data_IF_831737573399
#
_entry.id   IF_831737573399
#
_cell.length_a   1.000
_cell.length_b   1.000
_cell.length_c   1.000
_cell.angle_alpha   90.00
_cell.angle_beta   90.00
_cell.angle_gamma   90.00
#
_symmetry.space_group_name_H-M   'P 1'
#
loop_
_entity.id
_entity.type
_entity.pdbx_description
1 polymer ?
#
# COMPACT_ATOMS: atom_id res chain seq x y z
N UNK A 1 39.64 46.29 -14.43
CA UNK A 1 39.08 46.12 -13.93
C UNK A 1 38.00 45.29 -14.62
N UNK A 2 38.27 44.05 -13.80
CA UNK A 2 36.70 43.01 -14.59
C UNK A 2 35.93 42.43 -13.09
N UNK A 3 34.34 42.66 -13.86
CA UNK A 3 33.12 43.06 -13.42
C UNK A 3 33.06 41.34 -13.87
N UNK A 4 33.14 40.75 -12.42
CA UNK A 4 32.92 39.03 -12.84
C UNK A 4 31.13 39.02 -12.34
N UNK A 5 30.27 38.42 -13.86
CA UNK A 5 29.08 38.25 -13.24
C UNK A 5 28.96 37.42 -13.27
N UNK A 6 28.71 37.22 -11.44
CA UNK A 6 27.82 35.86 -10.77
C UNK A 6 26.23 35.78 -11.20
N UNK A 7 26.24 34.14 -12.50
CA UNK A 7 25.20 33.87 -12.99
C UNK A 7 24.81 32.99 -11.97
N UNK A 8 23.77 33.25 -11.07
CA UNK A 8 23.16 32.43 -10.07
C UNK A 8 22.29 31.57 -10.70
N UNK A 9 22.68 30.48 -11.15
CA UNK A 9 21.26 29.75 -11.45
C UNK A 9 20.27 29.04 -10.59
N UNK A 10 19.54 30.03 -10.65
CA UNK A 10 17.59 29.51 -9.36
C UNK A 10 17.67 28.21 -10.51
N UNK A 11 18.44 27.28 -10.23
CA UNK A 11 17.36 25.88 -10.34
C UNK A 11 16.43 25.79 -9.35
N UNK A 12 15.19 26.05 -8.97
CA UNK A 12 13.95 26.25 -8.30
C UNK A 12 12.82 25.62 -8.83
N UNK A 13 12.63 24.55 -8.52
CA UNK A 13 10.94 24.26 -8.52
C UNK A 13 10.30 23.82 -10.20
N UNK A 14 10.71 22.88 -11.33
CA UNK A 14 9.76 22.62 -12.26
C UNK A 14 9.69 20.83 -11.64
N UNK A 15 10.70 20.17 -10.59
CA UNK A 15 10.58 19.33 -10.34
C UNK A 15 8.82 18.45 -9.58
N UNK A 16 8.28 19.14 -9.30
CA UNK A 16 7.36 18.57 -8.32
C UNK A 16 5.81 18.65 -8.94
N UNK A 17 6.08 18.99 -10.62
CA UNK A 17 4.95 18.33 -11.43
C UNK A 17 4.96 17.26 -12.52
N UNK A 18 5.97 16.89 -11.90
CA UNK A 18 5.76 15.38 -13.39
C UNK A 18 5.98 14.21 -11.98
N UNK A 19 5.85 14.03 -11.01
CA UNK A 19 5.59 13.06 -10.15
C UNK A 19 3.96 12.60 -9.91
N UNK A 20 3.08 13.20 -11.22
CA UNK A 20 1.32 12.73 -11.61
C UNK A 20 1.78 11.63 -12.18
N UNK A 21 2.09 10.55 -11.35
CA UNK A 21 2.01 9.03 -12.14
C UNK A 21 0.54 9.33 -12.72
N UNK A 22 0.65 8.75 -13.97
CA UNK A 22 -0.52 7.80 -14.59
C UNK A 22 -2.06 7.03 -13.42
N UNK A 23 -2.18 8.09 -12.67
CA UNK A 23 -3.29 7.34 -11.64
C UNK A 23 -4.33 7.21 -11.70
N UNK A 24 -4.51 6.89 -13.11
CA UNK A 24 -5.67 6.70 -13.64
C UNK A 24 -5.68 4.89 -14.09
N UNK A 25 -4.37 4.43 -13.90
CA UNK A 25 -4.36 3.10 -14.17
C UNK A 25 -4.79 2.15 -12.85
N UNK A 26 -4.92 2.44 -12.05
CA UNK A 26 -5.06 1.51 -10.48
C UNK A 26 -6.37 2.43 -10.10
N UNK A 27 -7.85 2.51 -10.77
CA UNK A 27 -9.04 2.89 -10.50
C UNK A 27 -10.08 1.65 -9.74
N UNK A 28 -10.87 2.16 -8.51
CA UNK A 28 -11.76 1.47 -8.58
C UNK A 28 -12.65 0.88 -9.96
N UNK A 29 -12.72 -0.44 -9.45
CA UNK A 29 -14.12 -0.94 -10.62
C UNK A 29 -15.44 -1.21 -9.98
N UNK A 30 -16.82 -1.02 -10.49
CA UNK A 30 -17.85 -1.39 -10.64
C UNK A 30 -17.65 -3.58 -10.64
N UNK A 31 -16.93 -3.93 -11.39
CA UNK A 31 -16.44 -5.32 -11.52
C UNK A 31 -16.02 -5.62 -10.51
N UNK A 32 -16.94 -6.35 -9.16
CA UNK A 32 -16.30 -7.31 -8.01
C UNK A 32 -16.59 -8.55 -7.81
N UNK A 33 -16.52 -9.51 -7.89
CA UNK A 33 -16.64 -10.50 -7.47
C UNK A 33 -16.40 -11.02 -6.23
N UNK A 34 -17.65 -11.09 -5.30
CA UNK A 34 -17.90 -11.66 -3.99
C UNK A 34 -17.45 -13.12 -3.41
N UNK A 35 -15.87 -13.90 -2.89
CA UNK A 35 -15.34 -15.03 -2.62
C UNK A 35 -16.54 -16.02 -2.07
N UNK A 36 -16.11 -16.72 -2.78
CA UNK A 36 -17.38 -18.07 -2.28
C UNK A 36 -17.04 -18.71 -1.06
N UNK A 37 -15.52 -19.23 -1.17
CA UNK A 37 -15.07 -19.96 -0.28
C UNK A 37 -15.15 -19.18 1.29
N UNK A 38 -15.90 -19.94 2.41
CA UNK A 38 -16.08 -19.53 3.57
C UNK A 38 -15.11 -18.79 4.35
N UNK A 39 -13.48 -19.64 4.25
CA UNK A 39 -12.61 -19.27 4.94
C UNK A 39 -11.93 -17.87 4.58
N UNK A 40 -11.82 -17.77 3.10
CA UNK A 40 -11.43 -16.29 2.10
C UNK A 40 -12.85 -15.28 2.97
N UNK A 41 -14.00 -15.60 2.93
CA UNK A 41 -14.89 -14.60 3.95
C UNK A 41 -14.75 -14.25 4.81
N UNK A 42 -14.93 -15.31 6.02
CA UNK A 42 -14.23 -15.20 7.26
C UNK A 42 -13.02 -14.41 7.48
N UNK A 43 -11.64 -14.84 6.50
CA UNK A 43 -10.48 -13.76 6.87
C UNK A 43 -10.58 -12.28 5.95
N UNK A 44 -11.14 -12.44 5.44
CA UNK A 44 -11.94 -10.69 4.31
C UNK A 44 -12.62 -9.90 5.09
N UNK A 45 -13.74 -10.51 6.54
CA UNK A 45 -14.21 -9.72 7.13
C UNK A 45 -13.14 -9.18 8.39
N UNK A 46 -12.52 -10.14 8.86
CA UNK A 46 -11.51 -10.29 9.44
C UNK A 46 -10.41 -8.90 9.59
N UNK A 47 -9.74 -8.93 8.44
CA UNK A 47 -9.01 -7.61 7.85
C UNK A 47 -9.98 -6.40 7.83
N UNK A 48 -11.05 -6.24 6.93
CA UNK A 48 -12.27 -4.91 7.12
C UNK A 48 -12.02 -4.53 8.26
N UNK A 49 -11.73 -5.06 9.39
CA UNK A 49 -11.63 -5.12 10.91
C UNK A 49 -10.68 -4.26 11.05
N UNK A 50 -8.95 -4.58 10.50
CA UNK A 50 -8.22 -3.71 10.85
C UNK A 50 -7.68 -2.67 10.26
N UNK A 51 -8.41 -1.74 8.74
CA UNK A 51 -8.73 -0.55 8.63
C UNK A 51 -7.24 0.34 8.13
N UNK A 52 -6.47 -0.44 8.94
CA UNK A 52 -4.90 0.72 8.59
C UNK A 52 -3.52 -0.65 8.19
N UNK A 53 -2.93 -0.58 7.65
CA UNK A 53 -1.88 -1.28 6.96
C UNK A 53 -0.42 -0.71 6.96
N UNK A 54 0.42 -0.98 6.60
CA UNK A 54 2.14 -0.96 6.66
C UNK A 54 2.57 -1.45 4.87
N UNK A 55 2.32 -1.28 3.78
CA UNK A 55 3.60 -1.14 2.72
C UNK A 55 4.84 -1.51 2.95
N UNK A 56 6.10 -1.66 2.74
CA UNK A 56 7.12 -2.09 2.87
C UNK A 56 7.78 -2.16 1.49
N UNK A 57 8.27 -0.64 0.56
CA UNK A 57 8.93 -1.10 -0.32
C UNK A 57 10.91 -1.03 -0.08
N UNK A 58 11.15 -2.52 -0.30
CA UNK A 58 12.59 -2.37 0.10
C UNK A 58 12.96 -3.23 -1.04
N UNK A 59 14.07 -3.07 -1.55
CA UNK A 59 14.72 -3.60 -2.55
C UNK A 59 15.89 -3.30 -2.95
N UNK A 60 16.56 -3.13 -4.39
CA UNK A 60 18.00 -2.38 -5.19
C UNK A 60 18.07 -1.14 -5.27
N UNK A 61 16.91 -0.80 -5.73
CA UNK A 61 16.35 0.85 -6.04
C UNK A 61 16.49 1.65 -4.67
N UNK A 62 16.58 0.90 -3.61
CA UNK A 62 16.79 2.03 -2.10
C UNK A 62 18.05 2.23 -2.11
N UNK A 63 19.17 1.12 -2.91
CA UNK A 63 21.07 1.47 -2.80
C UNK A 63 21.22 2.98 -3.46
N UNK A 64 20.54 2.88 -5.01
CA UNK A 64 20.86 4.56 -4.98
C UNK A 64 19.74 5.37 -4.68
N UNK A 65 19.06 5.12 -3.89
CA UNK A 65 17.50 5.90 -4.00
C UNK A 65 17.29 6.70 -5.13
N UNK A 66 16.56 5.95 -5.78
CA UNK A 66 15.80 6.22 -7.59
C UNK A 66 14.34 6.02 -6.88
N UNK A 67 13.22 6.41 -7.81
CA UNK A 67 11.71 5.24 -8.12
C UNK A 67 12.33 3.99 -8.20
N UNK A 68 11.61 2.88 -7.33
CA UNK A 68 11.27 1.91 -7.67
C UNK A 68 12.39 0.93 -8.95
N UNK A 69 11.98 -0.47 -9.03
CA UNK A 69 12.23 -0.90 -10.19
C UNK A 69 11.80 0.13 -11.91
N UNK A 70 11.11 0.99 -11.54
CA UNK A 70 10.45 1.15 -12.74
C UNK A 70 11.50 2.44 -13.66
N UNK A 71 12.64 2.66 -13.03
CA UNK A 71 13.84 2.81 -13.96
C UNK A 71 14.71 2.41 -15.22
N UNK A 72 14.05 1.09 -15.03
CA UNK A 72 14.76 -0.22 -16.14
C UNK A 72 13.74 -0.34 -16.48
N UNK A 73 12.87 -0.09 -16.72
CA UNK A 73 11.39 0.27 -17.46
C UNK A 73 11.87 1.03 -19.06
N UNK A 74 11.42 1.01 -20.40
CA UNK A 74 11.91 1.47 -21.32
C UNK A 74 10.80 2.68 -21.78
N UNK A 75 9.17 2.64 -20.76
CA UNK A 75 8.29 4.02 -21.05
C UNK A 75 8.78 4.56 -21.13
N UNK A 76 8.28 5.84 -22.16
CA UNK A 76 8.57 6.96 -22.25
C UNK A 76 8.45 8.57 -20.95
N UNK A 77 7.28 7.70 -20.48
CA UNK A 77 7.55 8.36 -19.01
C UNK A 77 8.25 8.40 -17.61
N UNK A 78 9.74 7.30 -18.01
CA UNK A 78 10.58 7.15 -17.24
C UNK A 78 11.97 7.88 -17.44
N UNK A 79 12.10 8.94 -16.45
CA UNK A 79 13.11 10.04 -16.62
C UNK A 79 14.44 9.04 -16.48
N UNK A 80 15.83 8.99 -16.85
CA UNK A 80 16.78 8.35 -17.35
C UNK A 80 18.20 9.18 -17.45
N UNK A 81 18.93 8.72 -17.04
CA UNK A 81 20.43 9.46 -17.27
C UNK A 81 20.74 9.23 -18.97
N UNK A 82 20.59 9.93 -19.65
CA UNK A 82 20.30 10.15 -21.04
C UNK A 82 22.01 9.93 -21.65
N UNK A 83 23.09 10.28 -21.05
CA UNK A 83 24.67 9.82 -21.08
C UNK A 83 24.94 8.55 -21.52
N UNK A 84 23.55 7.43 -20.96
CA UNK A 84 24.31 6.24 -20.81
C UNK A 84 23.31 5.23 -21.54
N UNK A 85 23.52 4.70 -21.90
CA UNK A 85 22.98 3.60 -22.69
C UNK A 85 21.38 2.94 -22.28
N UNK A 86 20.76 2.67 -22.81
CA UNK A 86 19.78 1.65 -22.02
C UNK A 86 20.02 0.50 -21.18
N UNK A 87 20.93 -0.48 -22.26
CA UNK A 87 21.27 -1.35 -21.89
C UNK A 87 22.30 -1.24 -20.48
N UNK A 88 23.43 -0.53 -20.84
CA UNK A 88 24.20 -0.29 -19.48
C UNK A 88 23.38 0.38 -18.32
N UNK A 89 22.51 0.94 -18.36
CA UNK A 89 21.65 1.21 -17.43
C UNK A 89 20.94 0.79 -16.76
N UNK A 90 20.75 -0.14 -17.36
CA UNK A 90 19.97 -2.26 -16.54
C UNK A 90 20.68 -2.91 -16.14
N UNK A 91 22.30 -2.75 -16.60
CA UNK A 91 23.62 -3.75 -16.06
C UNK A 91 23.73 -3.20 -14.96
N UNK A 92 24.26 -1.33 -14.89
CA UNK A 92 24.49 -0.51 -13.94
C UNK A 92 23.46 -0.52 -12.70
N UNK A 93 22.07 -1.11 -12.99
CA UNK A 93 20.98 -1.07 -11.99
C UNK A 93 21.27 -2.45 -11.55
N UNK A 94 21.20 -4.05 -12.16
CA UNK A 94 21.17 -5.00 -11.47
C UNK A 94 22.62 -5.07 -10.73
N UNK A 95 23.63 -4.36 -11.02
CA UNK A 95 24.93 -4.62 -10.08
C UNK A 95 24.79 -4.23 -9.01
N UNK A 96 23.90 -3.42 -8.02
CA UNK A 96 23.25 -3.09 -7.14
C UNK A 96 23.16 -4.10 -6.43
N UNK A 97 22.92 -5.47 -6.69
CA UNK A 97 23.17 -6.74 -6.17
C UNK A 97 23.67 -7.21 -5.36
N UNK A 98 25.23 -6.61 -5.96
CA UNK A 98 26.46 -7.14 -5.50
C UNK A 98 27.04 -5.74 -4.48
N UNK A 99 26.20 -4.79 -4.10
CA UNK A 99 26.23 -3.83 -2.99
C UNK A 99 25.41 -3.74 -2.33
N UNK A 100 24.47 -4.42 -2.07
CA UNK A 100 22.72 -4.33 -1.33
C UNK A 100 23.54 -5.48 -0.01
N UNK A 101 24.27 -4.36 0.83
CA UNK A 101 24.21 -5.08 2.51
C UNK A 101 23.59 -4.13 3.58
N UNK A 102 22.76 -4.69 3.80
CA UNK A 102 21.72 -3.77 4.91
C UNK A 102 22.42 -4.20 6.48
N UNK A 103 23.40 -3.59 6.67
CA UNK A 103 24.57 -3.91 7.90
C UNK A 103 23.34 -3.80 9.43
N UNK A 104 22.70 -2.70 8.93
CA UNK A 104 21.40 -2.37 10.22
C UNK A 104 20.33 -2.56 10.09
N UNK A 105 19.83 -3.87 9.19
CA UNK A 105 18.69 -4.37 9.04
C UNK A 105 18.27 -4.61 10.37
N UNK A 106 17.27 -4.04 11.45
CA UNK A 106 16.19 -5.11 12.22
C UNK A 106 14.49 -4.62 11.95
N UNK A 107 14.26 -6.16 11.57
CA UNK A 107 12.76 -5.70 11.36
C UNK A 107 11.84 -5.63 12.56
N UNK A 108 12.30 -6.13 13.60
CA UNK A 108 11.49 -5.50 15.25
C UNK A 108 11.55 -3.95 15.33
N UNK A 109 12.21 -3.22 14.74
CA UNK A 109 12.20 -1.60 15.03
C UNK A 109 11.08 -1.39 13.57
N UNK A 110 11.29 -2.10 12.77
CA UNK A 110 10.22 -1.74 11.53
C UNK A 110 8.73 -2.20 12.33
N UNK A 111 8.30 -3.54 12.88
CA UNK A 111 6.99 -3.92 13.07
C UNK A 111 6.51 -3.04 14.33
N UNK A 112 7.55 -2.49 15.41
CA UNK A 112 7.38 -1.46 16.28
C UNK A 112 6.69 -0.38 16.10
N UNK A 113 7.53 0.61 14.70
CA UNK A 113 7.04 2.06 14.22
C UNK A 113 5.82 1.52 13.90
N UNK A 114 5.14 0.95 12.92
CA UNK A 114 4.09 0.31 12.22
C UNK A 114 2.77 0.12 13.67
N UNK A 115 3.18 -0.44 14.14
CA UNK A 115 2.38 -1.18 15.92
C UNK A 115 2.06 0.31 16.69
N UNK A 116 3.03 1.06 17.07
CA UNK A 116 3.31 2.46 17.61
C UNK A 116 2.29 3.43 16.64
N UNK A 117 2.32 3.38 15.27
CA UNK A 117 1.45 3.67 14.52
C UNK A 117 -0.06 3.75 14.45
N UNK A 118 -0.42 2.25 14.91
CA UNK A 118 -1.60 1.80 14.91
C UNK A 118 -2.19 0.96 13.98
N UNK A 119 -0.97 0.90 13.24
CA UNK A 119 -1.04 -0.23 12.14
C UNK A 119 -1.66 -1.62 12.38
N UNK A 120 -2.24 -2.45 11.60
CA UNK A 120 -2.61 -4.12 11.62
C UNK A 120 -2.24 -4.95 10.77
N UNK A 121 -1.98 -4.88 9.57
CA UNK A 121 -1.41 -5.46 8.38
C UNK A 121 -0.08 -4.84 7.91
N UNK A 122 0.51 -5.82 7.59
CA UNK A 122 2.26 -5.53 6.73
C UNK A 122 1.09 -6.08 4.93
N UNK A 123 1.94 -5.65 4.22
CA UNK A 123 2.35 -6.06 3.18
C UNK A 123 3.78 -5.72 2.87
N UNK A 124 4.78 -6.83 2.70
CA UNK A 124 6.19 -6.52 2.19
C UNK A 124 6.60 -7.09 1.05
N UNK A 125 7.40 -6.16 0.37
CA UNK A 125 7.87 -6.39 -1.00
C UNK A 125 8.62 -7.63 -1.40
N UNK A 126 8.48 -9.09 -1.30
CA UNK A 126 8.98 -10.13 -1.31
C UNK A 126 10.19 -10.21 -2.63
N UNK A 127 9.51 -10.07 -3.96
CA UNK A 127 10.00 -9.23 -5.06
C UNK A 127 9.04 -8.13 -5.41
N UNK A 128 9.77 -6.89 -6.16
CA UNK A 128 9.59 -5.87 -6.92
C UNK A 128 9.56 -6.26 -8.45
N UNK A 129 9.18 -5.59 -9.20
CA UNK A 129 9.46 -5.49 -11.14
C UNK A 129 10.57 -5.92 -11.65
N UNK A 130 11.88 -5.91 -10.69
CA UNK A 130 13.38 -5.76 -10.98
C UNK A 130 13.99 -7.25 -10.81
N UNK A 131 12.90 -8.17 -10.27
CA UNK A 131 13.51 -9.57 -10.11
C UNK A 131 13.88 -10.01 -9.04
N UNK A 132 14.50 -8.75 -8.21
CA UNK A 132 15.48 -9.04 -7.02
C UNK A 132 14.77 -9.79 -5.98
N UNK A 133 15.05 -10.51 -4.96
CA UNK A 133 14.19 -11.19 -4.25
C UNK A 133 15.03 -10.82 -3.37
N UNK A 134 13.92 -10.61 -1.90
CA UNK A 134 13.82 -10.27 -0.69
C UNK A 134 13.53 -11.45 -0.05
N UNK A 135 14.13 -12.69 -0.23
CA UNK A 135 14.06 -13.99 0.25
C UNK A 135 14.39 -15.08 -0.31
N UNK A 136 14.89 -16.18 0.76
CA UNK A 136 15.74 -17.03 0.20
C UNK A 136 15.17 -17.82 -1.06
N UNK A 137 14.98 -17.21 -1.98
CA UNK A 137 14.48 -18.37 -2.94
C UNK A 137 15.18 -19.44 -3.95
N UNK A 138 15.23 -20.58 -4.05
CA UNK A 138 15.81 -21.29 -4.91
C UNK A 138 15.77 -21.37 -6.48
N UNK A 139 14.99 -20.43 -6.58
CA UNK A 139 14.56 -20.45 -8.43
C UNK A 139 15.29 -19.53 -9.07
N UNK A 140 16.35 -18.08 -8.13
CA UNK A 140 16.74 -17.52 -8.68
C UNK A 140 18.32 -17.42 -7.86
N UNK A 141 19.31 -17.08 -8.15
CA UNK A 141 20.67 -16.41 -7.62
C UNK A 141 20.63 -14.56 -7.31
N UNK A 142 19.54 -14.43 -7.92
CA UNK A 142 19.31 -13.30 -7.93
C UNK A 142 18.72 -12.51 -6.75
N UNK A 143 18.89 -12.79 -5.29
CA UNK A 143 18.59 -12.45 -4.42
C UNK A 143 19.32 -11.94 -2.87
N UNK A 144 18.93 -11.85 -2.11
CA UNK A 144 19.35 -10.74 -1.36
C UNK A 144 20.53 -11.61 -0.28
N UNK A 145 19.54 -12.77 0.24
CA UNK A 145 19.90 -14.22 0.44
C UNK A 145 21.47 -14.96 -0.61
N UNK A 146 21.62 -14.41 -1.34
CA UNK A 146 22.97 -14.80 -2.25
C UNK A 146 23.73 -13.63 -2.49
N UNK A 147 23.56 -12.00 -1.98
CA UNK A 147 24.59 -11.10 -2.60
C UNK A 147 25.87 -11.06 -1.41
N UNK A 148 25.89 -9.87 -0.91
CA UNK A 148 27.29 -9.03 0.00
C UNK A 148 26.21 -9.93 1.33
N UNK A 149 24.75 -9.80 1.82
CA UNK A 149 24.32 -9.86 2.81
C UNK A 149 24.06 -11.58 3.82
N UNK A 150 24.31 -12.07 2.36
CA UNK A 150 24.37 -13.69 2.13
C UNK A 150 25.00 -14.50 4.06
N UNK A 151 26.07 -13.67 4.28
CA UNK A 151 26.50 -13.99 5.18
C UNK A 151 26.03 -13.87 6.50
N UNK A 152 25.12 -12.76 7.05
CA UNK A 152 23.97 -12.13 7.65
C UNK A 152 23.10 -13.63 7.89
N UNK A 153 22.48 -13.98 9.59
CA UNK A 153 21.62 -14.48 10.12
C UNK A 153 20.59 -14.37 9.55
N UNK A 154 20.61 -13.16 9.30
CA UNK A 154 19.02 -12.12 9.09
C UNK A 154 19.15 -11.78 7.56
N UNK A 155 19.95 -12.90 6.62
CA UNK A 155 19.52 -12.79 4.96
C UNK A 155 18.50 -12.95 4.52
N UNK A 156 17.90 -14.23 4.68
CA UNK A 156 16.58 -14.38 4.59
C UNK A 156 14.82 -13.35 5.04
N UNK A 157 15.27 -11.49 4.42
CA UNK A 157 14.32 -10.55 4.74
C UNK A 157 13.05 -11.08 5.02
N UNK A 158 12.62 -11.76 4.20
CA UNK A 158 11.19 -11.79 3.97
C UNK A 158 10.80 -12.37 5.33
N UNK A 159 11.61 -13.80 5.99
CA UNK A 159 10.91 -14.31 6.86
C UNK A 159 11.35 -13.32 8.04
N UNK A 160 12.60 -12.96 8.18
CA UNK A 160 12.65 -11.95 9.83
C UNK A 160 11.49 -10.93 9.75
N UNK A 161 11.32 -10.28 8.67
CA UNK A 161 10.18 -9.38 8.33
C UNK A 161 8.48 -9.68 8.98
N UNK A 162 8.59 -10.91 8.25
CA UNK A 162 7.21 -11.76 8.36
C UNK A 162 6.91 -11.78 10.31
N UNK A 163 7.77 -12.70 10.25
CA UNK A 163 8.14 -13.34 12.08
C UNK A 163 8.37 -12.16 12.86
N UNK A 164 9.29 -11.02 12.53
CA UNK A 164 8.62 -9.68 13.55
C UNK A 164 7.49 -8.91 13.75
N UNK A 165 6.73 -8.89 12.25
CA UNK A 165 5.30 -8.49 12.29
C UNK A 165 4.40 -9.03 13.05
N UNK A 166 4.43 -10.79 12.49
CA UNK A 166 3.51 -11.45 13.15
C UNK A 166 3.62 -11.49 14.52
N UNK A 167 4.85 -11.43 15.79
CA UNK A 167 4.81 -11.46 16.85
C UNK A 167 4.26 -10.01 17.32
N UNK A 168 4.34 -9.25 16.80
CA UNK A 168 3.52 -7.83 16.80
C UNK A 168 2.20 -7.98 16.62
N UNK A 169 1.37 -9.39 16.38
CA UNK A 169 -0.11 -9.55 15.93
C UNK A 169 -0.69 -8.78 14.85
N UNK A 170 0.44 -8.57 14.17
CA UNK A 170 0.03 -8.12 12.77
C UNK A 170 -0.28 -8.77 11.49
N UNK A 171 -1.75 -9.03 10.72
CA UNK A 171 -1.74 -10.24 9.72
C UNK A 171 -0.41 -9.65 8.67
N UNK A 172 -0.01 -11.05 8.03
CA UNK A 172 0.85 -10.98 6.73
C UNK A 172 0.68 -10.84 5.77
N UNK A 173 1.20 -10.10 4.94
CA UNK A 173 0.68 -10.08 3.27
C UNK A 173 1.81 -10.10 2.86
N UNK A 174 2.24 -10.83 1.85
CA UNK A 174 3.42 -10.99 0.84
C UNK A 174 3.25 -10.32 -0.69
N UNK A 175 3.39 -9.33 -0.96
CA UNK A 175 3.63 -8.10 -2.31
C UNK A 175 4.22 -9.41 -2.60
N UNK A 176 3.75 -9.55 -4.20
CA UNK A 176 5.07 -10.26 -5.10
C UNK A 176 4.25 -9.47 -6.74
N UNK A 177 5.60 -9.20 -7.18
CA UNK A 177 5.38 -9.08 -8.92
C UNK A 177 5.08 -9.96 -9.53
N UNK A 178 4.25 -10.30 -10.11
CA UNK A 178 4.08 -11.09 -11.57
C UNK A 178 4.81 -10.98 -12.46
N UNK A 179 5.53 -9.87 -12.64
CA UNK A 179 6.56 -9.80 -14.01
C UNK A 179 7.69 -9.82 -12.84
N UNK A 180 8.92 -9.87 -13.97
CA UNK A 180 10.23 -10.28 -13.33
C UNK A 180 11.45 -9.61 -14.33
N UNK A 181 11.42 -8.74 -14.42
CA UNK A 181 12.27 -8.17 -15.49
C UNK A 181 13.99 -8.37 -15.49
N UNK A 182 14.04 -9.22 -14.56
CA UNK A 182 15.70 -9.75 -15.14
C UNK A 182 15.74 -11.32 -15.34
N UNK A 183 14.73 -11.87 -15.43
CA UNK A 183 14.60 -13.40 -15.72
C UNK A 183 14.18 -12.92 -17.38
N UNK A 184 15.30 -14.34 -17.28
CA UNK A 184 15.03 -14.19 -19.10
C UNK A 184 14.47 -15.20 -19.71
N UNK A 185 13.30 -15.26 -19.36
CA UNK A 185 12.20 -16.24 -19.44
C UNK A 185 10.88 -14.71 -19.77
N UNK A 186 11.03 -13.82 -19.45
CA UNK A 186 10.14 -12.48 -18.99
C UNK A 186 10.98 -11.06 -20.08
N UNK A 187 11.68 -11.13 -20.11
CA UNK A 187 12.92 -10.25 -21.13
C UNK A 187 13.80 -11.04 -21.63
N UNK A 188 13.86 -11.10 -22.82
CA UNK A 188 14.75 -12.44 -23.27
C UNK A 188 15.98 -11.07 -23.65
N UNK A 189 17.07 -11.53 -23.91
CA UNK A 189 17.97 -10.24 -24.24
C UNK A 189 17.80 -10.40 -25.96
N UNK A 190 17.56 -11.68 -26.26
CA UNK A 190 17.79 -11.49 -27.82
C UNK A 190 16.81 -10.28 -28.57
N UNK A 191 15.86 -9.88 -27.82
CA UNK A 191 15.33 -8.69 -28.34
C UNK A 191 14.79 -7.65 -27.58
N UNK A 192 15.06 -6.25 -28.13
CA UNK A 192 14.95 -5.37 -27.50
C UNK A 192 13.41 -4.96 -26.44
N UNK A 193 13.67 -4.47 -25.09
CA UNK A 193 12.84 -4.31 -24.10
C UNK A 193 12.08 -3.04 -24.76
N UNK A 194 10.46 -3.26 -25.12
CA UNK A 194 9.74 -1.76 -25.37
C UNK A 194 9.36 -1.40 -24.64
N UNK A 195 8.52 -2.04 -23.68
CA UNK A 195 8.01 -1.49 -22.87
C UNK A 195 7.76 -2.53 -21.26
N UNK A 196 6.72 -2.43 -20.30
CA UNK A 196 6.94 -3.64 -18.94
C UNK A 196 6.46 -5.07 -19.57
N UNK A 197 5.88 -4.97 -20.66
CA UNK A 197 5.52 -6.80 -21.06
C UNK A 197 6.94 -7.60 -21.74
N UNK A 198 6.55 -8.46 -21.60
CA UNK A 198 7.27 -9.55 -22.24
C UNK A 198 7.70 -9.03 -23.23
N UNK A 199 9.00 -9.36 -23.93
CA UNK A 199 9.89 -8.62 -25.45
C UNK A 199 9.66 -9.85 -26.03
N UNK A 200 8.92 -11.10 -26.29
CA UNK A 200 9.02 -11.91 -26.97
C UNK A 200 7.52 -12.90 -27.49
N UNK A 201 6.94 -13.09 -29.06
CA UNK A 201 6.25 -13.74 -29.25
C UNK A 201 6.12 -15.55 -28.50
N UNK A 202 5.13 -15.67 -27.59
CA UNK A 202 4.63 -16.33 -26.86
C UNK A 202 3.80 -17.55 -27.39
N UNK A 203 3.55 -17.56 -28.56
CA UNK A 203 3.13 -18.49 -30.03
C UNK A 203 4.12 -18.76 -30.44
N UNK A 204 5.28 -18.33 -30.44
CA UNK A 204 6.50 -18.95 -31.14
C UNK A 204 7.21 -19.42 -30.16
N UNK A 205 7.30 -19.18 -29.15
CA UNK A 205 8.22 -19.05 -27.93
C UNK A 205 7.64 -20.00 -26.20
N UNK A 206 6.41 -20.86 -27.16
CA UNK A 206 5.55 -21.60 -25.32
C UNK A 206 6.51 -21.69 -24.88
N UNK A 207 7.33 -22.73 -24.88
CA UNK A 207 8.18 -23.23 -23.82
C UNK A 207 8.80 -22.32 -22.50
N UNK A 208 8.77 -21.02 -23.50
CA UNK A 208 9.74 -20.01 -22.73
C UNK A 208 8.92 -19.25 -21.44
N UNK A 209 7.61 -18.89 -22.36
CA UNK A 209 6.84 -19.10 -21.15
C UNK A 209 6.38 -19.76 -20.39
N UNK A 210 6.20 -21.07 -20.55
CA UNK A 210 5.97 -21.97 -19.27
C UNK A 210 7.45 -22.37 -18.30
N UNK A 211 8.34 -22.00 -18.91
CA UNK A 211 9.79 -21.53 -18.09
C UNK A 211 9.29 -20.48 -16.90
N UNK A 212 8.66 -19.33 -17.96
CA UNK A 212 8.46 -18.52 -17.05
C UNK A 212 7.50 -18.64 -15.48
N UNK A 213 6.60 -19.07 -16.32
CA UNK A 213 5.17 -19.48 -15.21
C UNK A 213 5.16 -20.62 -14.13
N UNK A 214 6.32 -21.38 -14.45
CA UNK A 214 6.88 -22.37 -13.13
C UNK A 214 7.67 -21.76 -12.63
N UNK A 215 8.60 -20.46 -12.61
CA UNK A 215 9.42 -19.89 -12.05
C UNK A 215 8.46 -19.00 -11.07
N UNK A 216 7.44 -18.62 -11.57
CA UNK A 216 6.36 -17.42 -10.73
C UNK A 216 5.55 -18.56 -9.71
N UNK A 217 5.26 -19.47 -10.10
CA UNK A 217 4.55 -20.21 -9.09
C UNK A 217 5.44 -21.02 -8.30
N UNK A 218 6.72 -21.33 -8.45
CA UNK A 218 7.55 -21.69 -7.11
C UNK A 218 7.87 -20.74 -6.42
N UNK A 219 7.83 -19.58 -6.82
CA UNK A 219 8.58 -18.47 -5.97
C UNK A 219 7.20 -18.11 -4.86
N UNK A 220 6.16 -18.49 -5.83
CA UNK A 220 4.94 -18.22 -4.61
C UNK A 220 4.76 -19.77 -3.97
N UNK A 221 4.98 -20.22 -4.37
CA UNK A 221 4.86 -21.34 -3.72
C UNK A 221 5.93 -21.72 -2.34
N UNK A 222 7.27 -21.48 -2.25
CA UNK A 222 7.98 -21.36 -1.18
C UNK A 222 7.64 -20.40 -0.05
N UNK A 223 6.90 -18.86 -0.90
CA UNK A 223 6.73 -18.21 0.27
C UNK A 223 5.55 -18.81 1.12
N UNK A 224 4.58 -19.25 0.24
CA UNK A 224 3.30 -19.77 1.17
C UNK A 224 3.50 -21.24 1.91
N UNK A 225 4.64 -21.95 1.25
CA UNK A 225 5.24 -22.87 2.61
C UNK A 225 6.25 -22.89 3.46
N UNK A 226 6.98 -21.92 3.57
CA UNK A 226 8.47 -21.91 3.91
C UNK A 226 8.50 -20.41 5.14
N UNK A 227 7.06 -19.64 5.03
CA UNK A 227 7.62 -18.61 5.93
C UNK A 227 6.19 -18.25 7.04
N UNK A 228 5.93 -19.00 7.48
CA UNK A 228 5.10 -19.71 8.15
C UNK A 228 3.05 -19.15 8.03
N UNK A 229 2.37 -18.46 8.87
CA UNK A 229 1.27 -17.50 8.09
C UNK A 229 1.16 -16.82 7.39
N UNK A 230 0.66 -16.66 6.43
CA UNK A 230 0.43 -15.75 5.41
C UNK A 230 -0.60 -15.29 5.05
N UNK A 231 -1.27 -14.35 5.39
CA UNK A 231 -2.63 -13.97 5.22
C UNK A 231 -2.94 -13.06 3.92
N UNK A 232 -2.26 -12.99 3.07
CA UNK A 232 -2.40 -12.19 2.25
C UNK A 232 -1.26 -12.50 1.01
N UNK A 233 -1.77 -13.01 0.03
CA UNK A 233 -0.89 -12.52 -1.54
C UNK A 233 -1.36 -11.41 -2.15
N UNK A 234 -0.30 -10.68 -2.31
CA UNK A 234 -0.71 -8.92 -2.70
C UNK A 234 0.14 -9.01 -4.12
N UNK A 235 -0.40 -9.26 -5.46
CA UNK A 235 -0.02 -9.37 -6.40
C UNK A 235 0.06 -8.34 -7.19
N UNK A 236 1.08 -8.14 -7.58
CA UNK A 236 1.58 -6.75 -8.60
C UNK A 236 1.56 -6.57 -10.24
N UNK A 237 1.49 -6.00 -10.86
CA UNK A 237 1.99 -6.14 -12.29
C UNK A 237 0.51 -6.56 -12.76
N UNK A 238 -0.55 -6.04 -12.71
CA UNK A 238 -1.67 -6.23 -13.36
C UNK A 238 -1.60 -6.56 -15.19
N UNK A 239 -1.11 -6.36 -15.52
CA UNK A 239 -0.84 -6.48 -16.80
C UNK A 239 0.02 -8.06 -17.47
N UNK A 240 0.26 -8.47 -16.64
CA UNK A 240 0.54 -9.82 -16.73
C UNK A 240 -0.43 -10.43 -16.38
N UNK A 241 -1.45 -11.11 -17.31
CA UNK A 241 -2.80 -11.68 -17.41
C UNK A 241 -2.95 -12.15 -18.93
N UNK A 242 -4.33 -12.86 -18.60
CA UNK A 242 -4.59 -13.43 -19.94
C UNK A 242 -5.35 -12.32 -20.87
N UNK A 243 -5.10 -12.27 -22.05
CA UNK A 243 -5.26 -11.40 -22.75
C UNK A 243 -7.23 -11.71 -23.19
N UNK A 244 -7.68 -12.68 -22.65
CA UNK A 244 -9.36 -12.59 -22.43
C UNK A 244 -9.74 -11.63 -21.42
N UNK A 245 -8.93 -11.52 -20.41
CA UNK A 245 -9.24 -10.65 -19.22
C UNK A 245 -9.10 -8.88 -19.64
N UNK A 246 -8.40 -8.71 -20.87
CA UNK A 246 -8.24 -7.03 -21.49
C UNK A 246 -9.88 -6.87 -21.85
N UNK A 247 -10.29 -5.23 -21.67
CA UNK A 247 -11.67 -5.61 -21.70
C UNK A 247 -11.57 -3.64 -22.11
N UNK A 248 -12.64 -2.92 -22.21
CA UNK A 248 -12.47 -1.11 -22.43
C UNK A 248 -12.32 -0.82 -21.67
N UNK A 249 -12.32 -1.18 -20.42
CA UNK A 249 -11.75 -0.48 -18.88
C UNK A 249 -10.38 -0.86 -18.82
N UNK A 250 -9.78 -2.24 -19.10
CA UNK A 250 -8.36 -2.22 -19.58
C UNK A 250 -7.60 -1.23 -20.68
N UNK A 251 -8.30 -1.27 -21.38
CA UNK A 251 -8.46 0.04 -22.92
C UNK A 251 -8.03 1.51 -22.32
N UNK A 252 -8.57 1.99 -21.78
CA UNK A 252 -9.18 3.19 -20.78
C UNK A 252 -7.71 3.62 -20.35
N UNK A 253 -7.13 2.79 -19.14
CA UNK A 253 -5.67 2.84 -18.72
C UNK A 253 -5.12 3.51 -19.52
N UNK A 254 -5.00 3.96 -20.55
CA UNK A 254 -3.69 4.37 -21.43
C UNK A 254 -2.17 3.47 -21.33
N UNK A 255 -2.18 2.29 -20.39
CA UNK A 255 -0.84 1.15 -20.31
C UNK A 255 -0.69 0.58 -21.67
N UNK A 256 0.71 0.40 -22.04
CA UNK A 256 1.16 -0.80 -22.84
C UNK A 256 0.23 -1.76 -22.60
N UNK A 257 -0.39 -2.30 -23.55
CA UNK A 257 -1.39 -3.76 -23.88
C UNK A 257 -0.74 -4.76 -24.15
N UNK A 258 -0.49 -5.77 -23.38
CA UNK A 258 0.18 -6.90 -24.07
C UNK A 258 -0.27 -7.84 -25.13
N UNK A 259 0.89 -7.85 -25.99
CA UNK A 259 0.61 -8.13 -27.20
C UNK A 259 0.40 -9.49 -27.28
N UNK A 260 0.33 -10.76 -26.37
CA UNK A 260 0.36 -11.66 -26.31
C UNK A 260 -0.23 -12.16 -24.86
N UNK A 261 -0.88 -13.55 -24.73
CA UNK A 261 -1.59 -13.61 -23.33
C UNK A 261 -0.45 -14.07 -22.46
N UNK A 262 -0.10 -13.44 -21.30
CA UNK A 262 0.69 -12.98 -20.00
C UNK A 262 0.04 -14.09 -19.28
N UNK A 263 -0.77 -14.99 -19.33
CA UNK A 263 -1.17 -15.67 -18.52
C UNK A 263 -0.49 -17.12 -17.60
N UNK A 264 -0.27 -16.92 -16.40
CA UNK A 264 0.25 -17.79 -15.03
C UNK A 264 -0.22 -18.36 -14.89
N UNK A 265 -1.54 -18.85 -15.01
CA UNK A 265 -2.34 -20.08 -14.43
C UNK A 265 -2.89 -19.46 -12.81
N UNK A 266 -3.50 -18.20 -12.75
CA UNK A 266 -4.05 -17.88 -11.29
C UNK A 266 -4.94 -19.12 -10.71
N UNK A 267 -5.83 -20.15 -11.31
CA UNK A 267 -6.50 -21.02 -10.65
C UNK A 267 -5.41 -22.14 -10.00
N UNK A 268 -4.41 -22.57 -10.43
CA UNK A 268 -3.44 -22.96 -10.11
C UNK A 268 -2.52 -22.30 -9.00
N UNK A 269 -2.43 -21.48 -9.24
CA UNK A 269 -1.39 -20.50 -7.79
C UNK A 269 -2.72 -20.36 -6.91
N UNK A 270 -3.82 -20.11 -6.82
CA UNK A 270 -4.57 -19.95 -6.05
C UNK A 270 -4.83 -21.65 -5.39
N UNK A 271 -5.09 -21.95 -5.60
CA UNK A 271 -4.93 -23.60 -5.69
C UNK A 271 -4.29 -24.58 -4.59
N UNK A 272 -3.04 -23.86 -5.45
CA UNK A 272 -1.63 -24.24 -4.20
C UNK A 272 -1.42 -23.28 -2.97
N UNK A 273 -1.63 -22.07 -3.38
CA UNK A 273 -1.37 -21.34 -2.13
C UNK A 273 -2.56 -21.56 -0.56
N UNK A 274 -4.22 -21.33 -1.55
CA UNK A 274 -4.86 -22.07 -0.34
C UNK A 274 -4.79 -23.08 0.27
N UNK A 275 -4.27 -24.12 -0.61
CA UNK A 275 -3.73 -25.47 -0.05
C UNK A 275 -2.84 -25.76 1.43
N UNK A 276 -1.67 -24.87 0.92
CA UNK A 276 -0.70 -24.23 2.19
C UNK A 276 -1.21 -23.45 3.06
N UNK A 277 -1.85 -22.16 2.71
CA UNK A 277 -2.72 -21.31 3.49
C UNK A 277 -4.07 -20.84 3.79
N UNK A 278 -5.11 -21.43 3.95
CA UNK A 278 -6.54 -21.72 4.16
C UNK A 278 -7.20 -20.39 4.56
N UNK A 279 -7.76 -19.82 3.67
CA UNK A 279 -8.91 -18.41 3.92
C UNK A 279 -7.74 -17.69 3.31
N UNK A 280 -6.74 -17.72 2.85
CA UNK A 280 -5.74 -16.72 2.05
C UNK A 280 -6.16 -15.82 0.85
N UNK A 281 -6.13 -14.30 1.28
CA UNK A 281 -6.73 -13.17 0.46
C UNK A 281 -5.46 -13.27 -0.38
N UNK A 282 -6.17 -13.52 -1.45
CA UNK A 282 -5.79 -12.75 -3.24
C UNK A 282 -5.83 -11.81 -3.82
N UNK A 283 -5.33 -10.79 -4.02
CA UNK A 283 -5.18 -9.81 -4.32
C UNK A 283 -4.07 -9.63 -5.82
N UNK A 284 -5.13 -10.06 -7.08
CA UNK A 284 -4.51 -9.90 -8.40
C UNK A 284 -4.96 -8.66 -9.11
N UNK A 285 -4.09 -7.52 -8.62
CA UNK A 285 -4.54 -6.74 -8.79
C UNK A 285 -5.04 -6.06 -9.97
N UNK A 286 -5.96 -5.07 -10.18
CA UNK A 286 -6.81 -4.80 -11.15
C UNK A 286 -7.01 -6.22 -12.47
N UNK A 287 -7.27 -7.09 -11.95
CA UNK A 287 -7.02 -8.38 -12.65
C UNK A 287 -8.65 -9.13 -12.23
N UNK A 288 -9.78 -8.53 -12.21
CA UNK A 288 -11.25 -8.49 -11.30
C UNK A 288 -11.93 -9.93 -11.85
N UNK A 289 -11.98 -10.37 -11.02
CA UNK A 289 -12.28 -11.92 -11.09
C UNK A 289 -12.03 -12.79 -9.20
N UNK A 290 -12.26 -13.75 -9.25
CA UNK A 290 -12.48 -14.54 -7.99
C UNK A 290 -11.14 -14.75 -7.27
N UNK A 291 -9.82 -14.31 -7.69
CA UNK A 291 -8.56 -13.19 -7.29
C UNK A 291 -8.26 -12.32 -6.44
N UNK A 292 -9.24 -11.19 -6.81
CA UNK A 292 -9.10 -10.08 -6.38
C UNK A 292 -10.56 -9.79 -5.06
N UNK A 293 -9.56 -10.18 -4.48
CA UNK A 293 -10.76 -10.37 -2.96
C UNK A 293 -11.17 -9.51 -2.40
N UNK A 294 -10.27 -8.04 -2.58
CA UNK A 294 -10.32 -6.52 -2.52
C UNK A 294 -9.69 -5.67 -3.43
N UNK A 295 -10.57 -4.91 -3.86
CA UNK A 295 -9.81 -4.07 -5.12
C UNK A 295 -9.01 -2.72 -4.44
N UNK A 296 -7.69 -2.19 -5.13
CA UNK A 296 -6.68 -1.27 -4.50
C UNK A 296 -6.13 -0.32 -5.51
N UNK A 297 -7.31 0.43 -5.41
CA UNK A 297 -6.57 2.18 -5.71
C UNK A 297 -5.67 2.55 -5.22
N UNK A 298 -4.82 2.86 -6.36
CA UNK A 298 -3.69 3.82 -5.98
C UNK A 298 -3.86 5.47 -5.63
N UNK A 299 -2.88 5.61 -5.06
CA UNK A 299 -3.30 7.03 -4.74
C UNK A 299 -4.27 7.91 -4.17
N UNK A 300 -5.18 6.69 -4.61
CA UNK A 300 -7.05 7.62 -4.85
C UNK A 300 -7.50 7.24 -3.59
N UNK A 301 -8.77 8.23 -3.23
CA UNK A 301 -9.93 7.98 -2.34
C UNK A 301 -11.28 8.06 -3.29
N UNK A 302 -11.66 6.88 -3.77
CA UNK A 302 -13.05 6.56 -4.23
C UNK A 302 -14.20 7.68 -3.74
N UNK A 303 -14.96 8.43 -4.88
CA UNK A 303 -15.52 9.72 -4.53
C UNK A 303 -16.82 9.08 -3.74
N UNK A 304 -17.17 8.08 -3.40
CA UNK A 304 -18.24 7.96 -2.77
C UNK A 304 -18.00 6.09 -2.01
N UNK A 305 -18.74 5.77 -1.26
CA UNK A 305 -18.89 4.30 -0.40
C UNK A 305 -18.69 3.42 -1.77
N UNK A 306 -18.13 2.32 -1.78
CA UNK A 306 -17.74 0.96 -2.18
C UNK A 306 -19.10 0.26 -1.76
N UNK A 307 -19.99 -0.31 -2.21
CA UNK A 307 -20.07 -1.90 -1.89
C UNK A 307 -19.38 -3.30 -1.85
N UNK A 308 -18.18 -2.76 -1.53
CA UNK A 308 -17.26 -4.14 -1.95
C UNK A 308 -16.28 -3.54 -1.17
N UNK A 309 -15.36 -5.07 -0.45
CA UNK A 309 -14.17 -4.10 -0.01
C UNK A 309 -13.11 -3.57 -0.50
N UNK A 310 -12.46 -2.72 -0.04
CA UNK A 310 -11.06 -2.12 -1.03
C UNK A 310 -10.10 -1.63 -0.39
N UNK A 311 -9.23 -1.63 -0.57
CA UNK A 311 -8.27 -0.83 0.18
C UNK A 311 -7.23 0.65 -0.82
N UNK A 312 -7.46 1.59 -0.29
CA UNK A 312 -6.07 2.79 -0.49
C UNK A 312 -4.45 2.30 -0.05
N UNK A 313 -3.80 2.13 -1.25
CA UNK A 313 -2.29 2.17 -1.15
C UNK A 313 -1.59 3.43 -1.75
N UNK A 314 -1.38 4.05 -0.74
CA UNK A 314 -0.72 5.41 -0.37
C UNK A 314 0.86 4.92 -0.16
N UNK A 315 1.39 6.41 -0.40
CA UNK A 315 2.38 6.67 -0.29
C UNK A 315 2.79 7.30 1.33
N UNK A 316 3.42 7.58 1.57
CA UNK A 316 3.92 8.63 3.09
C UNK A 316 4.62 9.42 2.62
N UNK A 317 5.49 8.73 1.87
CA UNK A 317 6.76 10.40 0.59
C UNK A 317 6.20 10.35 -0.89
N UNK A 318 7.10 11.08 -1.55
CA UNK A 318 6.44 10.95 -2.78
C UNK A 318 6.92 9.49 -3.68
N UNK A 319 7.56 8.64 -3.34
CA UNK A 319 7.83 7.40 -3.49
C UNK A 319 7.68 6.56 -2.85
N UNK A 320 7.50 5.19 -3.32
CA UNK A 320 6.85 3.73 -2.54
C UNK A 320 8.74 3.60 -1.63
N UNK A 321 9.96 3.50 -2.62
CA UNK A 321 10.62 3.06 -1.67
C UNK A 321 11.20 4.37 -1.46
N UNK A 322 12.92 4.20 -1.02
CA UNK A 322 13.14 5.02 -0.27
C UNK A 322 14.19 5.96 -1.47
N UNK A 323 13.91 7.53 -1.27
CA UNK A 323 14.65 8.70 -2.09
C UNK A 323 14.85 9.51 -1.09
N UNK A 324 16.31 10.48 -1.58
CA UNK A 324 17.36 11.04 -0.52
C UNK A 324 16.23 12.35 -0.81
N UNK A 325 15.85 13.15 0.47
CA UNK A 325 15.45 14.52 0.20
C UNK A 325 14.18 14.79 -0.29
N UNK A 326 13.61 13.33 -0.22
CA UNK A 326 11.72 13.16 -0.20
C UNK A 326 11.04 13.45 0.66
N UNK A 327 10.27 14.19 0.31
CA UNK A 327 9.02 15.40 0.99
C UNK A 327 7.53 14.15 1.80
N UNK A 328 7.83 13.82 3.12
CA UNK A 328 6.70 13.16 3.73
C UNK A 328 5.46 13.98 4.23
N UNK A 329 4.38 13.35 3.82
CA UNK A 329 2.94 13.74 4.32
C UNK A 329 2.89 14.48 5.85
N UNK A 330 2.41 15.58 6.30
CA UNK A 330 2.18 15.80 7.36
C UNK A 330 1.11 14.91 8.25
N UNK A 331 1.65 14.51 9.38
CA UNK A 331 0.29 13.35 9.99
C UNK A 331 -0.76 13.63 10.20
N UNK A 332 -1.39 14.87 10.44
CA UNK A 332 -2.51 15.80 10.13
C UNK A 332 -3.28 14.77 8.78
N UNK A 333 -2.55 15.14 7.89
CA UNK A 333 -3.07 14.89 6.53
C UNK A 333 -3.19 13.09 6.48
N UNK A 334 -2.35 12.41 6.64
CA UNK A 334 -2.49 11.14 7.16
C UNK A 334 -3.85 10.60 8.03
N UNK A 335 -4.25 10.76 8.74
CA UNK A 335 -4.62 10.64 9.32
C UNK A 335 -6.32 11.34 8.95
N UNK A 336 -6.15 12.53 8.51
CA UNK A 336 -7.98 12.72 7.59
C UNK A 336 -7.93 11.93 6.30
N UNK A 337 -7.18 11.36 5.48
CA UNK A 337 -7.17 10.04 4.58
C UNK A 337 -7.46 8.88 4.75
N UNK A 338 -6.97 8.50 6.10
CA UNK A 338 -7.15 7.29 7.26
C UNK A 338 -8.86 7.46 7.32
N UNK A 339 -9.81 8.77 7.89
CA UNK A 339 -10.45 8.85 8.56
C UNK A 339 -11.47 8.64 7.24
N UNK A 340 -11.45 9.47 6.27
CA UNK A 340 -11.76 9.42 5.00
C UNK A 340 -12.25 8.06 4.49
N UNK A 341 -10.99 7.56 3.97
CA UNK A 341 -10.98 5.84 3.46
C UNK A 341 -11.98 4.86 4.50
N UNK A 342 -11.91 4.97 5.97
CA UNK A 342 -12.74 4.28 6.72
C UNK A 342 -14.27 4.40 6.64
N UNK A 343 -14.42 5.79 6.62
CA UNK A 343 -15.67 5.82 6.59
C UNK A 343 -16.70 5.79 5.02
N UNK A 344 -15.77 5.80 4.31
CA UNK A 344 -15.96 5.44 2.79
C UNK A 344 -16.50 3.55 2.91
N UNK A 345 -15.81 2.84 3.99
CA UNK A 345 -15.71 1.88 3.58
C UNK A 345 -14.41 0.71 3.42
N UNK A 346 -13.42 2.04 3.08
CA UNK A 346 -11.99 0.83 3.00
C UNK A 346 -10.81 1.05 4.12
N UNK A 347 -9.87 0.35 3.47
CA UNK A 347 -8.68 0.13 4.50
C UNK A 347 -7.60 0.85 3.70
N UNK A 348 -7.02 1.90 4.97
CA UNK A 348 -5.19 2.62 4.01
C UNK A 348 -4.36 1.85 4.45
N UNK A 349 -3.57 1.34 3.53
CA UNK A 349 -2.38 0.97 3.47
C UNK A 349 -1.18 1.95 3.02
N UNK A 350 -0.07 2.15 4.18
CA UNK A 350 0.62 3.25 4.05
C UNK A 350 1.75 2.86 3.63
N UNK A 351 2.28 3.10 2.72
CA UNK A 351 4.07 3.42 2.13
C UNK A 351 4.93 3.88 2.90
N UNK A 352 6.30 2.82 3.29
CA UNK A 352 7.40 3.26 3.56
C UNK A 352 8.61 2.96 3.10
N UNK A 353 9.33 3.56 2.62
CA UNK A 353 10.85 2.98 2.22
C UNK A 353 11.79 3.21 3.06
N UNK A 354 12.39 1.63 3.87
CA UNK A 354 13.89 1.51 4.51
C UNK A 354 14.46 2.23 3.56
N UNK A 355 15.70 2.82 4.34
CA UNK A 355 17.21 3.04 4.16
C UNK A 355 17.75 2.08 3.29
N UNK A 356 19.07 1.97 2.35
CA UNK A 356 19.64 1.09 1.97
C UNK A 356 20.39 0.24 3.23
N UNK A 357 20.60 1.07 4.41
CA UNK A 357 21.70 0.26 5.80
C UNK A 357 20.53 -0.52 6.28
N UNK A 358 18.93 -0.33 5.86
CA UNK A 358 17.96 -1.43 6.79
C UNK A 358 17.43 -0.27 7.61
N UNK A 359 17.69 1.10 7.71
CA UNK A 359 17.15 1.72 8.90
C UNK A 359 15.87 2.20 7.86
N UNK A 360 14.55 2.97 9.01
CA UNK A 360 13.76 3.97 8.44
C UNK A 360 14.29 4.85 8.32
N UNK A 361 14.42 6.13 7.56
CA UNK A 361 14.43 7.36 7.65
C UNK A 361 13.56 7.74 9.02
N UNK A 362 14.61 9.09 9.96
CA UNK A 362 13.72 9.70 10.97
C UNK A 362 12.52 10.10 10.99
N UNK A 363 12.28 10.98 9.53
CA UNK A 363 11.55 11.77 9.68
C UNK A 363 10.04 10.86 9.37
N UNK A 364 10.07 9.20 8.83
CA UNK A 364 9.70 8.56 8.76
C UNK A 364 8.94 8.06 10.23
N UNK A 365 10.02 7.88 10.93
CA UNK A 365 9.85 7.47 12.41
C UNK A 365 8.39 8.33 13.26
N UNK A 366 9.19 9.54 12.67
CA UNK A 366 8.33 10.50 13.61
C UNK A 366 7.00 11.01 13.28
N UNK A 367 6.82 10.40 12.05
CA UNK A 367 5.22 10.79 10.86
C UNK A 367 4.75 9.42 11.73
N UNK A 368 4.84 8.46 11.75
CA UNK A 368 4.35 7.51 12.62
C UNK A 368 4.02 7.63 13.36
N UNK A 369 4.94 8.25 14.74
CA UNK A 369 4.82 8.27 15.99
C UNK A 369 3.57 8.87 16.07
N UNK A 370 3.65 10.09 15.42
CA UNK A 370 2.57 11.40 15.77
C UNK A 370 0.98 10.64 14.76
N UNK A 371 1.11 10.04 14.29
CA UNK A 371 0.02 8.99 13.20
C UNK A 371 -0.82 8.28 14.93
N UNK A 372 0.57 7.91 15.42
CA UNK A 372 0.32 6.87 16.53
C UNK A 372 -0.23 7.48 18.00
N UNK A 373 -0.07 8.85 18.28
CA UNK A 373 -0.90 9.61 19.26
C UNK A 373 -1.96 9.82 19.09
N UNK A 374 -3.01 10.31 17.52
CA UNK A 374 -4.02 10.29 17.06
C UNK A 374 -4.48 8.85 16.91
N UNK A 375 -4.30 7.82 16.62
CA UNK A 375 -5.21 6.14 16.23
C UNK A 375 -4.89 5.66 17.98
N UNK A 376 -3.86 5.80 19.04
CA UNK A 376 -3.93 5.39 20.66
C UNK A 376 -5.34 5.92 21.00
N UNK A 377 -5.76 7.11 20.73
CA UNK A 377 -7.11 7.64 21.91
C UNK A 377 -8.16 7.52 20.66
N UNK A 378 -8.25 7.43 19.52
CA UNK A 378 -9.59 7.90 18.90
C UNK A 378 -9.87 6.49 17.93
N UNK A 379 -9.00 5.57 18.00
CA UNK A 379 -9.13 3.94 17.61
C UNK A 379 -10.06 3.15 17.37
N UNK A 380 -11.00 3.09 18.37
CA UNK A 380 -12.96 2.66 18.32
C UNK A 380 -13.32 3.55 17.67
N UNK A 381 -12.81 4.19 16.61
CA UNK A 381 -13.84 5.34 15.72
C UNK A 381 -13.28 4.82 14.07
N UNK A 382 -12.35 3.76 14.47
CA UNK A 382 -11.49 3.59 13.07
C UNK A 382 -11.34 1.91 13.01
N UNK A 383 -11.00 1.11 13.94
CA UNK A 383 -11.04 -0.45 13.87
C UNK A 383 -12.21 -1.02 14.43
N UNK A 384 -12.59 -2.10 13.45
CA UNK A 384 -13.60 -3.31 14.20
C UNK A 384 -14.85 -2.20 13.45
N UNK A 385 -15.04 -1.21 12.22
CA UNK A 385 -15.86 -0.64 12.10
C UNK A 385 -16.54 -0.92 10.91
N UNK A 386 -17.77 0.08 10.74
CA UNK A 386 -18.52 -0.77 9.02
C UNK A 386 -18.94 0.91 8.90
N UNK A 387 -19.46 0.99 7.71
CA UNK A 387 -19.93 2.26 6.69
C UNK A 387 -20.95 2.92 7.47
N UNK A 388 -21.77 3.64 7.47
CA UNK A 388 -23.00 4.48 7.73
C UNK A 388 -23.69 5.28 6.53
N UNK A 389 -25.08 4.99 6.31
CA UNK A 389 -25.67 5.36 5.19
C UNK A 389 -25.13 6.80 5.15
N UNK A 390 -25.30 7.69 6.40
CA UNK A 390 -25.21 9.35 6.11
C UNK A 390 -23.43 9.46 6.34
N UNK A 391 -22.45 8.97 5.86
CA UNK A 391 -20.50 9.01 6.01
C UNK A 391 -20.18 10.04 5.99
N UNK A 392 -21.09 11.06 5.61
CA UNK A 392 -20.30 12.63 5.71
C UNK A 392 -21.18 13.79 5.76
N UNK A 393 -20.53 14.46 6.36
CA UNK A 393 -21.60 16.22 6.59
C UNK A 393 -20.48 17.11 6.86
N UNK A 394 -19.88 17.97 6.00
CA UNK A 394 -19.13 19.00 6.28
C UNK A 394 -17.57 18.03 6.25
N UNK A 395 -16.88 19.06 7.53
CA UNK A 395 -15.95 18.18 8.23
C UNK A 395 -16.01 16.96 8.85
N UNK A 396 -17.35 16.29 8.79
CA UNK A 396 -17.57 15.53 9.86
C UNK A 396 -17.48 14.17 8.71
N UNK A 397 -16.80 13.18 9.82
CA UNK A 397 -17.06 11.79 9.10
C UNK A 397 -17.94 10.95 9.75
N UNK A 398 -18.73 10.13 9.68
CA UNK A 398 -19.03 9.02 9.93
C UNK A 398 -19.05 7.51 9.88
N UNK A 399 -18.16 6.71 11.49
CA UNK A 399 -18.10 5.08 11.07
C UNK A 399 -19.20 5.00 12.23
N UNK A 400 -19.59 3.41 12.07
CA UNK A 400 -20.25 2.97 13.07
C UNK A 400 -19.58 1.55 13.92
N UNK A 401 -19.68 0.46 14.99
CA UNK A 401 -19.11 -0.27 15.26
C UNK A 401 -19.88 -1.26 14.83
N UNK A 402 -19.36 -2.74 13.97
CA UNK A 402 -19.70 -3.88 14.06
C UNK A 402 -20.53 -4.51 14.33
N UNK A 403 -21.49 -4.30 15.20
CA UNK A 403 -22.56 -4.34 15.52
C UNK A 403 -23.80 -3.54 15.83
N UNK A 404 -23.57 -2.02 15.21
CA UNK A 404 -24.21 -1.38 15.44
C UNK A 404 -24.72 -0.62 16.14
N UNK A 405 -24.01 -0.46 17.48
CA UNK A 405 -24.76 0.18 18.60
C UNK A 405 -23.96 1.23 19.32
N UNK A 406 -22.90 1.39 18.38
CA UNK A 406 -22.25 2.90 18.39
C UNK A 406 -22.66 3.53 16.95
N UNK A 407 -22.08 4.58 17.19
CA UNK A 407 -21.61 5.57 16.02
C UNK A 407 -20.91 6.55 16.71
N UNK A 408 -19.55 6.66 15.29
CA UNK A 408 -18.97 7.47 15.93
C UNK A 408 -18.41 8.81 14.83
N UNK A 409 -18.51 10.25 15.30
CA UNK A 409 -18.28 11.27 14.68
C UNK A 409 -17.11 12.03 14.78
N UNK A 410 -16.27 12.45 13.68
CA UNK A 410 -15.26 12.18 13.19
C UNK A 410 -14.82 13.40 12.96
N UNK A 411 -14.23 14.65 13.38
CA UNK A 411 -14.30 15.93 12.87
C UNK A 411 -13.10 16.14 12.69
N UNK A 412 -12.55 16.28 10.49
CA UNK A 412 -11.14 16.68 10.61
C UNK A 412 -10.74 18.28 10.61
N UNK A 413 -10.56 18.50 11.78
CA UNK A 413 -9.29 20.06 11.52
C UNK A 413 -8.96 20.50 10.36
N UNK A 414 -9.57 21.70 9.72
CA UNK A 414 -8.77 21.87 8.64
C UNK A 414 -6.82 22.45 9.03
N UNK A 415 -5.72 22.30 8.29
CA UNK A 415 -4.91 22.99 9.08
C UNK A 415 -4.52 24.35 9.44
N UNK A 416 -4.23 24.37 10.42
CA UNK A 416 -3.74 25.47 11.67
C UNK A 416 -5.10 26.01 12.07
N UNK A 417 -6.57 25.11 11.98
CA UNK A 417 -7.75 25.54 12.92
C UNK A 417 -7.59 25.12 13.93
N UNK A 418 -7.72 26.35 14.93
CA UNK A 418 -8.10 25.85 16.18
C UNK A 418 -9.41 25.09 16.91
N UNK A 419 -9.13 24.13 17.71
CA UNK A 419 -10.86 23.57 18.12
C UNK A 419 -11.64 24.30 17.99
N UNK A 420 -12.95 24.09 16.79
CA UNK A 420 -14.44 25.20 17.08
C UNK A 420 -14.67 24.95 18.79
N UNK A 421 -15.61 25.98 19.13
CA UNK A 421 -16.71 26.15 20.22
C UNK A 421 -17.38 24.85 19.88
N UNK A 422 -18.28 25.21 18.54
CA UNK A 422 -19.10 23.95 18.33
C UNK A 422 -18.90 23.12 16.94
N UNK A 423 -19.66 21.79 17.26
CA UNK A 423 -19.24 21.42 15.87
C UNK A 423 -21.06 20.66 15.82
N UNK A 424 -21.22 20.70 13.86
CA UNK A 424 -22.48 20.66 14.16
C UNK A 424 -23.04 19.36 12.81
N UNK A 425 -23.92 19.02 12.84
CA UNK A 425 -23.82 18.01 12.14
C UNK A 425 -25.28 17.63 11.62
N UNK A 426 -25.53 17.31 10.25
CA UNK A 426 -26.73 16.53 10.12
C UNK A 426 -27.41 15.40 9.89
N UNK A 427 -28.60 14.53 10.41
CA UNK A 427 -28.64 12.98 10.18
C UNK A 427 -27.54 12.65 11.44
N UNK A 428 -27.55 11.16 11.18
CA UNK A 428 -26.59 10.47 12.45
C UNK A 428 -27.04 10.92 13.83
N UNK A 429 -28.29 10.94 14.40
CA UNK A 429 -28.61 11.54 15.49
C UNK A 429 -28.66 11.09 16.52
N UNK A 430 -27.96 11.25 17.93
CA UNK A 430 -27.77 10.65 19.02
C UNK A 430 -28.99 10.47 19.51
N UNK A 431 -29.14 9.05 19.98
CA UNK A 431 -30.72 8.99 20.94
C UNK A 431 -30.56 9.66 21.83
N UNK A 432 -31.63 10.54 22.18
CA UNK A 432 -31.99 11.42 23.74
C UNK A 432 -31.74 10.36 24.84
N UNK A 433 -31.23 11.55 25.75
CA UNK A 433 -30.93 10.83 26.91
C UNK A 433 -29.63 10.46 27.27
N UNK A 434 -29.02 10.25 26.08
CA UNK A 434 -27.97 9.10 26.02
C UNK A 434 -26.73 10.53 26.04
N UNK A 435 -25.58 9.99 26.26
CA UNK A 435 -24.45 10.82 26.17
C UNK A 435 -23.70 11.11 24.98
N UNK A 436 -22.66 11.76 24.59
CA UNK A 436 -22.03 11.76 23.53
C UNK A 436 -20.43 12.11 24.00
N UNK A 437 -19.83 10.97 23.85
CA UNK A 437 -17.89 10.92 24.30
C UNK A 437 -17.15 11.54 23.68
N UNK A 438 -16.73 12.46 24.26
CA UNK A 438 -15.24 12.90 23.40
C UNK A 438 -13.91 11.64 23.84
N UNK A 439 -13.41 11.19 22.82
CA UNK A 439 -12.81 9.78 22.56
C UNK A 439 -11.38 9.99 23.29
N UNK A 440 -10.85 11.16 22.74
CA UNK A 440 -9.35 11.29 23.13
C UNK A 440 -9.28 11.76 24.66
N UNK A 441 -10.49 12.16 25.66
CA UNK A 441 -10.73 12.45 26.95
C UNK A 441 -11.27 11.18 27.56
N UNK A 442 -12.63 10.64 26.87
CA UNK A 442 -13.14 10.18 27.82
C UNK A 442 -14.52 10.69 28.38
N UNK A 443 -14.29 11.80 28.07
CA UNK A 443 -15.45 12.84 28.91
C UNK A 443 -16.76 13.39 28.19
N UNK A 444 -17.54 13.22 28.49
CA UNK A 444 -18.94 13.49 28.43
C UNK A 444 -18.94 15.23 27.47
N UNK A 445 -19.54 14.88 26.37
CA UNK A 445 -19.86 16.47 25.77
C UNK A 445 -21.37 17.32 25.77
N UNK A 446 -21.27 18.87 26.05
CA UNK A 446 -22.92 18.77 26.43
C UNK A 446 -23.37 18.90 24.71
N UNK A 447 -24.51 18.50 24.36
CA UNK A 447 -24.77 18.60 22.62
C UNK A 447 -26.74 18.87 22.99
N UNK A 448 -27.49 18.76 22.22
CA UNK A 448 -28.55 19.27 21.37
C UNK A 448 -29.14 19.04 20.40
N UNK A 449 -30.15 18.37 19.91
CA UNK A 449 -30.48 18.47 18.68
C UNK A 449 -31.77 19.48 18.15
N UNK A 450 -31.73 20.05 17.32
CA UNK A 450 -32.96 20.74 16.71
C UNK A 450 -33.17 20.29 15.51
N UNK A 451 -34.43 19.84 14.92
CA UNK A 451 -34.88 19.81 13.57
C UNK A 451 -33.85 18.94 12.77
N UNK A 452 -33.42 17.69 13.46
CA UNK A 452 -32.41 17.08 13.11
C UNK A 452 -30.78 17.67 12.57
N UNK A 453 -30.80 18.63 13.39
CA UNK A 453 -29.27 18.93 13.43
C UNK A 453 -28.71 18.95 14.81
N UNK A 454 -27.62 17.64 14.89
CA UNK A 454 -26.86 17.99 15.99
C UNK A 454 -25.92 19.53 16.47
N UNK A 455 -25.80 19.60 17.78
CA UNK A 455 -24.85 20.51 17.89
C UNK A 455 -24.05 20.47 19.18
N UNK A 456 -23.03 19.97 18.88
CA UNK A 456 -22.16 19.77 20.38
C UNK A 456 -21.23 21.07 20.78
N UNK A 457 -21.16 20.95 22.18
CA UNK A 457 -20.03 22.11 22.13
C UNK A 457 -18.76 21.36 22.90
N UNK A 458 -17.71 21.42 22.10
CA UNK A 458 -16.73 21.22 22.19
C UNK A 458 -15.61 21.78 23.53
N UNK A 459 -15.00 20.99 24.48
CA UNK A 459 -14.58 21.49 25.62
C UNK A 459 -13.30 22.07 25.70
N UNK A 460 -13.20 23.11 26.63
CA UNK A 460 -11.66 24.13 26.26
C UNK A 460 -10.91 23.16 26.82
N UNK A 461 -9.59 23.41 26.12
CA UNK A 461 -8.19 23.13 26.74
C UNK A 461 -7.67 21.56 25.75
N UNK A 462 -8.77 21.49 24.74
CA UNK A 462 -8.37 20.19 23.88
C UNK A 462 -7.07 20.31 23.54
N UNK A 463 -5.79 19.49 23.46
CA UNK A 463 -4.24 19.83 22.81
C UNK A 463 -5.00 19.89 21.25
N UNK A 464 -3.86 20.49 20.49
CA UNK A 464 -3.89 20.63 18.92
C UNK A 464 -4.05 18.77 18.86
N UNK A 465 -4.79 18.53 17.64
CA UNK A 465 -5.21 17.43 17.43
C UNK A 465 -5.55 17.18 15.61
N UNK A 466 -5.27 16.12 14.83
CA UNK A 466 -5.17 16.20 13.51
C UNK A 466 -6.72 16.01 13.22
N UNK A 467 -8.15 15.44 14.36
CA UNK A 467 -9.24 15.12 14.11
C UNK A 467 -9.93 15.42 15.87
N UNK A 468 -10.36 15.43 16.05
CA UNK A 468 -11.84 15.15 16.85
C UNK A 468 -12.79 13.57 16.72
N UNK A 469 -13.11 13.11 17.67
CA UNK A 469 -13.29 11.48 17.40
C UNK A 469 -14.53 11.59 18.59
N UNK A 470 -15.60 11.49 17.90
CA UNK A 470 -16.98 11.53 19.58
C UNK A 470 -17.71 10.10 19.04
N UNK A 471 -17.90 9.61 20.32
CA UNK A 471 -18.71 8.19 20.55
C UNK A 471 -20.34 8.55 20.89
N UNK A 472 -21.75 7.82 20.43
CA UNK A 472 -22.51 7.98 20.90
C UNK A 472 -23.12 6.85 20.13
N UNK A 473 -24.52 6.48 20.98
CA UNK A 473 -25.60 5.82 20.96
C UNK A 473 -26.71 6.35 19.66
N UNK A 474 -26.54 5.58 18.54
CA UNK A 474 -27.78 6.14 17.04
C UNK A 474 -28.91 6.36 17.59
N UNK A 475 -29.77 7.16 17.25
CA UNK A 475 -30.97 6.93 17.44
C UNK A 475 -32.36 5.45 16.40
#
# INVERSE_FOLDING_TARGET
MNKKLLIVFVFVCCANLLYAQRNDIVKESTKYEWPTDPLVKAKLDTWQDKKFGMIIHWGLYAVPGIIESWSICSEDWIERDSTISYEDYKKWYWDFSKKFNPTKFNPEQWSAAGKNAGMKYLVFTTKHHDGFAMFDTKQSDFSIAKGPFASNPKADVAKYVFDAFRKDGFMIGAYFSKPDWHSQYYWWQKYATADRNNNYDIKKYPWRWNMFKNFVQNQIGELMTNYGSVDILWLDGGWVRPLASVNEEVLSWGAPIPKWSQDIDMPKIATMARKAQPGLLMVDRTVHGPYENYQTPEQKIPDAQLDHPWESCMTLGGAWGFVPGDQYKPAAEVVHKLVEIVAKGGSLLLGVGPKPDGTLPDEVTQKLNEIGQWTAKNGQAIYNTRITKNYHDGQTWFTQSKDGKKRFAIYCLVKDESSPKTIKWKNNVPKKGTDIILLSTGKKVKWQNTNGETTLTVPAGIDKTAALAFAFVPQ
#
